data_IF_415110053224
#
_entry.id   IF_415110053224
#
_cell.length_a   1.000
_cell.length_b   1.000
_cell.length_c   1.000
_cell.angle_alpha   90.00
_cell.angle_beta   90.00
_cell.angle_gamma   90.00
#
_symmetry.space_group_name_H-M   'P 1'
#
loop_
_entity.id
_entity.type
_entity.pdbx_description
1 polymer ?
#
# COMPACT_ATOMS: atom_id res chain seq x y z
N UNK A 1 90.46 47.72 -0.80
CA UNK A 1 90.06 48.14 -1.76
C UNK A 1 88.97 47.01 -1.66
N UNK A 2 87.74 47.35 -1.94
CA UNK A 2 86.59 48.00 -2.85
C UNK A 2 85.45 47.40 -2.14
N UNK A 3 84.85 48.32 -3.05
CA UNK A 3 83.23 49.34 -2.67
C UNK A 3 82.26 47.93 -2.52
N UNK A 4 81.43 48.27 -1.73
CA UNK A 4 79.88 47.60 -0.92
C UNK A 4 78.91 48.16 -2.52
N UNK A 5 78.38 47.60 -2.78
CA UNK A 5 76.88 48.17 -3.77
C UNK A 5 76.10 47.22 -3.15
N UNK A 6 75.19 48.69 -2.33
CA UNK A 6 73.64 48.02 -1.82
C UNK A 6 72.88 48.26 -3.03
N UNK A 7 71.73 46.75 -3.17
CA UNK A 7 70.61 47.12 -3.65
C UNK A 7 69.69 47.05 -3.43
N UNK A 8 68.93 48.19 -3.36
CA UNK A 8 67.36 48.29 -3.33
C UNK A 8 66.63 47.43 -3.29
N UNK A 9 66.08 46.36 -3.18
CA UNK A 9 64.81 45.43 -2.85
C UNK A 9 63.74 46.26 -3.00
N UNK A 10 62.83 46.66 -3.98
CA UNK A 10 61.19 47.71 -3.87
C UNK A 10 60.39 46.31 -3.84
N UNK A 11 59.90 46.04 -2.13
CA UNK A 11 58.48 45.10 -2.44
C UNK A 11 57.95 45.68 -2.72
N UNK A 12 57.01 45.47 -3.83
CA UNK A 12 55.52 45.09 -4.51
C UNK A 12 54.45 44.23 -3.35
N UNK A 13 53.76 45.02 -2.65
CA UNK A 13 52.74 44.64 -1.89
C UNK A 13 51.61 43.73 -2.67
N UNK A 14 51.45 43.09 -3.13
CA UNK A 14 50.15 42.29 -3.74
C UNK A 14 49.21 42.49 -2.84
N UNK A 15 48.47 42.94 -3.06
CA UNK A 15 47.07 43.33 -1.94
C UNK A 15 46.02 42.16 -2.56
N UNK A 16 45.84 40.61 -2.64
CA UNK A 16 44.47 40.23 -3.24
C UNK A 16 43.70 40.57 -1.96
N UNK A 17 42.32 41.03 -2.81
CA UNK A 17 41.49 41.55 -2.23
C UNK A 17 40.57 39.98 -2.26
N UNK A 18 40.11 39.40 -1.67
CA UNK A 18 39.31 38.55 -0.86
C UNK A 18 38.03 39.29 -1.51
N UNK A 19 37.40 38.93 -2.90
CA UNK A 19 35.72 39.17 -3.19
C UNK A 19 35.17 37.74 -2.08
N UNK A 20 34.83 38.26 -1.34
CA UNK A 20 33.77 37.23 -0.54
C UNK A 20 32.64 37.81 -1.60
N UNK A 21 32.29 36.68 -2.48
CA UNK A 21 31.21 36.08 -3.32
C UNK A 21 30.26 36.24 -2.04
N UNK A 22 29.44 37.15 -1.48
CA UNK A 22 28.34 36.56 -0.32
C UNK A 22 27.35 35.83 -1.93
N UNK A 23 27.06 34.32 -1.37
CA UNK A 23 25.96 33.70 -2.24
C UNK A 23 24.97 34.40 -1.97
N UNK A 24 24.35 34.38 -2.42
CA UNK A 24 22.77 34.77 -2.48
C UNK A 24 22.18 33.69 -2.26
N UNK A 25 22.20 33.00 -1.00
CA UNK A 25 20.75 31.57 -1.15
C UNK A 25 19.92 32.32 -0.87
N UNK A 26 18.99 31.77 -2.38
CA UNK A 26 17.57 31.49 -2.59
C UNK A 26 16.87 30.90 -1.45
N UNK A 27 16.19 31.02 -0.52
CA UNK A 27 15.10 30.31 -0.15
C UNK A 27 15.08 29.37 -0.40
N UNK A 28 15.17 28.05 -0.28
CA UNK A 28 14.57 27.19 -1.03
C UNK A 28 13.12 27.18 -0.59
N UNK A 29 12.34 26.63 -1.10
CA UNK A 29 10.78 26.58 -1.37
C UNK A 29 10.70 24.88 -0.64
N UNK A 30 9.71 25.51 0.33
CA UNK A 30 9.50 23.86 0.98
C UNK A 30 8.80 23.13 -0.02
N UNK A 31 9.11 21.71 0.49
CA UNK A 31 8.44 20.12 -0.32
C UNK A 31 7.52 20.00 0.85
N UNK A 32 6.96 19.00 0.29
CA UNK A 32 5.46 18.43 1.06
C UNK A 32 5.36 16.81 0.53
N UNK A 33 4.98 15.88 1.01
CA UNK A 33 4.57 14.56 1.06
C UNK A 33 2.50 15.06 1.37
N UNK A 34 2.26 13.89 0.37
CA UNK A 34 0.60 13.79 0.88
C UNK A 34 0.19 12.20 1.08
N UNK A 35 -0.90 11.87 2.12
CA UNK A 35 -0.71 10.61 2.71
C UNK A 35 -2.15 10.50 2.76
N UNK A 36 -2.83 9.46 2.44
CA UNK A 36 -4.29 8.92 3.41
C UNK A 36 -4.09 7.99 4.52
N UNK A 37 -4.46 8.59 5.30
CA UNK A 37 -4.73 7.42 6.54
C UNK A 37 -5.60 7.57 7.49
N UNK A 38 -6.10 6.80 8.38
CA UNK A 38 -7.01 6.11 9.61
C UNK A 38 -8.20 5.67 8.62
N UNK A 39 -8.32 4.85 7.54
CA UNK A 39 -9.23 4.05 7.19
C UNK A 39 -9.57 3.12 8.07
N UNK A 40 -11.29 3.16 7.59
CA UNK A 40 -12.29 2.59 8.77
C UNK A 40 -13.34 2.41 7.27
N UNK A 41 -13.97 1.33 7.23
CA UNK A 41 -15.16 0.99 6.79
C UNK A 41 -15.65 0.75 7.99
N UNK A 42 -16.97 2.17 8.59
CA UNK A 42 -17.83 2.00 9.09
C UNK A 42 -19.04 1.05 9.00
N UNK A 43 -19.52 0.87 7.90
CA UNK A 43 -20.41 0.09 7.63
C UNK A 43 -20.06 -0.61 5.91
N UNK A 44 -21.06 -1.04 5.84
CA UNK A 44 -20.71 -1.86 4.61
C UNK A 44 -21.11 -1.22 3.32
N UNK A 45 -21.76 0.10 3.45
CA UNK A 45 -21.73 1.42 2.94
C UNK A 45 -21.19 2.77 2.93
N UNK A 46 -20.54 2.51 4.56
CA UNK A 46 -19.55 3.98 4.69
C UNK A 46 -18.26 3.58 4.88
N UNK A 47 -17.40 4.26 4.29
CA UNK A 47 -15.89 3.97 4.22
C UNK A 47 -15.39 5.72 4.73
N UNK A 48 -14.48 6.20 5.40
CA UNK A 48 -13.83 6.92 6.24
C UNK A 48 -12.47 6.92 5.85
N UNK A 49 -11.77 8.12 5.38
CA UNK A 49 -10.01 8.05 5.94
C UNK A 49 -9.70 9.37 5.78
N UNK A 50 -8.63 9.43 6.40
CA UNK A 50 -8.05 11.19 6.88
C UNK A 50 -7.05 11.55 5.74
N UNK A 51 -7.15 12.76 5.11
CA UNK A 51 -5.90 13.55 4.18
C UNK A 51 -4.94 14.03 4.65
N UNK A 52 -3.61 14.26 5.09
CA UNK A 52 -2.85 14.89 5.21
C UNK A 52 -1.78 15.14 4.41
N UNK A 53 -1.27 16.75 4.62
CA UNK A 53 -0.06 17.07 4.05
C UNK A 53 0.93 17.19 5.40
N UNK A 54 2.01 16.56 4.71
CA UNK A 54 3.19 16.65 6.06
C UNK A 54 4.82 17.74 5.54
N UNK A 55 4.99 18.43 6.14
CA UNK A 55 6.35 19.25 5.36
C UNK A 55 7.54 18.42 5.39
N UNK A 56 8.14 18.06 4.59
CA UNK A 56 9.43 17.78 3.49
C UNK A 56 10.46 18.36 3.76
N UNK A 57 11.43 17.93 4.38
CA UNK A 57 12.95 18.81 4.27
C UNK A 57 12.83 19.90 5.56
N UNK A 58 14.01 20.82 5.62
CA UNK A 58 14.08 21.38 6.41
C UNK A 58 13.26 23.12 6.27
N UNK A 59 13.06 23.51 5.29
CA UNK A 59 12.43 24.63 4.93
C UNK A 59 10.96 24.67 5.57
N UNK A 60 10.21 25.67 6.49
CA UNK A 60 9.37 25.94 7.12
C UNK A 60 8.19 25.87 6.13
N UNK A 61 7.10 24.92 6.32
CA UNK A 61 5.58 25.36 5.31
C UNK A 61 4.85 25.79 6.03
N UNK A 62 4.53 26.96 5.87
CA UNK A 62 3.51 27.70 6.18
C UNK A 62 2.21 27.84 4.61
N UNK A 63 1.35 26.78 5.09
CA UNK A 63 0.50 26.81 3.88
C UNK A 63 -0.98 28.10 3.47
N UNK A 64 -0.59 28.17 1.79
CA UNK A 64 -0.95 29.38 1.61
C UNK A 64 -2.53 29.14 1.22
N UNK A 65 -2.19 27.92 0.08
CA UNK A 65 -3.43 27.60 -0.62
C UNK A 65 -3.63 26.16 -1.11
N UNK A 66 -4.50 25.35 -1.51
CA UNK A 66 -4.28 23.88 -1.47
C UNK A 66 -5.51 23.65 -1.98
N UNK A 67 -5.41 22.96 -3.22
CA UNK A 67 -6.75 22.15 -4.12
C UNK A 67 -6.73 20.67 -4.33
N UNK A 68 -7.69 19.51 -3.54
CA UNK A 68 -7.09 18.05 -3.80
C UNK A 68 -8.16 17.40 -4.39
N UNK A 69 -7.26 16.64 -5.61
CA UNK A 69 -8.13 15.34 -6.24
C UNK A 69 -7.73 13.98 -5.37
N UNK A 70 -8.50 13.04 -5.42
CA UNK A 70 -8.32 11.72 -4.72
C UNK A 70 -9.20 11.19 -5.58
N UNK A 71 -8.35 9.95 -6.24
CA UNK A 71 -9.02 9.04 -7.12
C UNK A 71 -9.32 7.72 -6.33
N UNK A 72 -10.75 7.13 -6.64
CA UNK A 72 -10.98 5.97 -5.78
C UNK A 72 -11.29 5.12 -6.60
N UNK A 73 -10.86 3.43 -6.64
CA UNK A 73 -10.86 2.35 -7.37
C UNK A 73 -12.37 2.11 -7.86
N UNK A 74 -13.24 2.40 -9.05
CA UNK A 74 -14.47 2.27 -9.36
C UNK A 74 -14.62 0.54 -9.07
N UNK A 75 -14.13 -0.08 -9.37
CA UNK A 75 -14.62 -1.85 -8.38
C UNK A 75 -14.57 -1.72 -7.23
N UNK A 76 -14.83 -0.74 -6.23
CA UNK A 76 -14.89 -0.89 -5.16
C UNK A 76 -16.49 -0.23 -5.00
N UNK A 77 -17.47 0.54 -6.32
CA UNK A 77 -18.58 1.05 -6.33
C UNK A 77 -19.87 0.15 -6.75
N UNK A 78 -19.33 -0.62 -7.06
CA UNK A 78 -20.68 -2.10 -6.81
C UNK A 78 -21.98 -1.60 -7.31
N UNK A 79 -21.77 -0.81 -8.29
CA UNK A 79 -23.42 -0.48 -8.81
C UNK A 79 -23.89 0.63 -8.58
N UNK A 80 -23.95 1.03 -7.18
CA UNK A 80 -24.41 2.07 -6.47
C UNK A 80 -23.81 3.65 -6.92
N UNK A 81 -24.90 4.44 -6.37
CA UNK A 81 -24.11 6.01 -6.38
C UNK A 81 -23.31 6.35 -4.77
N UNK A 82 -21.94 6.98 -5.24
CA UNK A 82 -21.38 7.24 -4.04
C UNK A 82 -20.80 8.85 -3.55
N UNK A 83 -21.49 9.04 -2.99
CA UNK A 83 -21.73 10.74 -2.17
C UNK A 83 -20.42 10.91 -1.28
N UNK A 84 -19.74 11.59 -1.43
CA UNK A 84 -18.14 12.40 -0.36
C UNK A 84 -18.72 13.25 0.11
N UNK A 85 -18.62 13.58 1.62
CA UNK A 85 -18.49 14.83 2.72
C UNK A 85 -17.32 15.03 3.52
N UNK A 86 -17.12 16.00 4.11
CA UNK A 86 -16.47 16.18 5.39
C UNK A 86 -16.59 15.88 6.91
N UNK A 87 -15.93 15.07 7.34
CA UNK A 87 -16.50 15.06 8.51
C UNK A 87 -16.39 16.31 9.32
N UNK A 88 -17.65 17.05 9.78
CA UNK A 88 -17.29 17.69 10.86
C UNK A 88 -16.19 17.85 11.60
N UNK A 89 -15.27 19.27 11.67
CA UNK A 89 -14.54 19.19 13.07
C UNK A 89 -13.18 18.55 12.74
N UNK A 90 -12.85 17.50 11.60
CA UNK A 90 -11.81 16.60 11.61
C UNK A 90 -10.80 17.66 10.74
N UNK A 91 -10.33 18.95 10.74
CA UNK A 91 -9.39 19.66 10.00
C UNK A 91 -8.33 20.19 11.37
N UNK A 92 -7.35 20.04 10.94
CA UNK A 92 -6.14 20.73 11.98
C UNK A 92 -5.60 21.90 11.79
N UNK A 93 -6.31 22.69 10.51
CA UNK A 93 -5.80 23.60 9.76
C UNK A 93 -6.75 24.47 10.15
N UNK A 94 -6.31 26.14 10.28
CA UNK A 94 -6.65 27.78 10.39
C UNK A 94 -8.57 27.27 9.83
N UNK A 95 -9.06 27.95 10.60
CA UNK A 95 -10.82 28.00 10.23
C UNK A 95 -10.65 28.57 8.83
N UNK A 96 -10.06 29.18 8.39
CA UNK A 96 -10.26 30.28 6.94
C UNK A 96 -9.65 28.97 5.76
N UNK A 97 -9.05 28.50 6.37
CA UNK A 97 -8.00 27.21 5.27
C UNK A 97 -9.10 26.27 5.54
N UNK A 98 -10.02 25.68 6.16
CA UNK A 98 -10.69 24.39 6.19
C UNK A 98 -11.55 24.30 5.14
N UNK A 99 -11.71 23.02 4.39
CA UNK A 99 -12.26 22.38 3.27
C UNK A 99 -13.68 22.45 3.80
N UNK A 100 -14.66 23.74 2.87
CA UNK A 100 -15.76 23.96 2.96
C UNK A 100 -16.71 23.22 2.02
N UNK A 101 -16.27 22.75 0.75
CA UNK A 101 -16.98 21.89 0.00
C UNK A 101 -16.00 20.50 -0.74
N UNK A 102 -16.78 19.77 -1.15
CA UNK A 102 -16.14 18.49 -1.74
C UNK A 102 -17.56 18.00 -2.30
N UNK A 103 -17.25 17.23 -3.66
CA UNK A 103 -17.94 16.13 -4.41
C UNK A 103 -16.76 15.16 -4.80
N UNK A 104 -18.10 14.32 -5.28
CA UNK A 104 -17.47 12.87 -5.89
C UNK A 104 -18.29 12.85 -7.50
N UNK A 105 -17.33 12.86 -8.48
CA UNK A 105 -17.27 12.86 -9.65
C UNK A 105 -17.57 11.41 -10.07
N UNK A 106 -18.78 10.54 -10.56
CA UNK A 106 -18.64 9.11 -10.81
C UNK A 106 -17.96 9.29 -12.04
N UNK A 107 -18.33 10.37 -13.02
CA UNK A 107 -17.47 9.72 -14.45
C UNK A 107 -16.07 9.39 -14.52
N UNK A 108 -15.31 10.02 -13.34
CA UNK A 108 -14.03 9.85 -13.08
C UNK A 108 -13.47 9.31 -11.85
N UNK A 109 -14.23 9.04 -11.16
CA UNK A 109 -14.37 8.08 -9.73
C UNK A 109 -13.31 9.13 -9.00
N UNK A 110 -13.55 10.30 -8.86
CA UNK A 110 -13.00 11.45 -8.34
C UNK A 110 -13.33 12.31 -7.16
N UNK A 111 -12.63 12.45 -5.93
CA UNK A 111 -13.39 13.34 -4.91
C UNK A 111 -12.54 14.76 -5.37
N UNK A 112 -13.27 15.55 -5.63
CA UNK A 112 -12.45 16.95 -5.53
C UNK A 112 -12.86 17.85 -4.51
N UNK A 113 -12.02 17.78 -4.20
CA UNK A 113 -12.23 19.24 -2.58
C UNK A 113 -11.66 20.67 -3.08
N UNK A 114 -12.24 21.28 -2.81
CA UNK A 114 -12.61 22.89 -3.15
C UNK A 114 -10.80 23.54 -3.00
N UNK A 115 -10.42 24.30 -3.53
CA UNK A 115 -9.56 25.60 -2.86
C UNK A 115 -9.30 25.65 -2.14
N UNK A 116 -9.10 26.36 -0.78
CA UNK A 116 -9.36 26.78 0.50
C UNK A 116 -7.86 27.62 0.64
N UNK A 117 -7.57 29.22 0.31
CA UNK A 117 -6.89 30.24 0.89
C UNK A 117 -7.55 30.62 2.61
N UNK A 118 -6.27 31.07 3.27
CA UNK A 118 -6.49 32.40 3.98
C UNK A 118 -6.95 33.73 3.54
N UNK A 119 -7.48 34.88 4.48
CA UNK A 119 -8.34 36.10 3.82
C UNK A 119 -6.73 36.56 3.35
N UNK A 120 -7.49 36.97 2.12
CA UNK A 120 -6.06 37.99 1.66
C UNK A 120 -5.81 39.06 2.63
N UNK A 121 -4.46 38.88 2.60
CA UNK A 121 -3.74 40.11 3.67
C UNK A 121 -3.18 41.21 2.57
N UNK A 122 -3.27 42.53 2.56
CA UNK A 122 -2.35 43.17 2.19
C UNK A 122 -1.05 43.19 2.29
N UNK A 123 0.10 42.95 0.70
CA UNK A 123 1.36 42.92 0.80
C UNK A 123 1.26 44.70 1.02
N UNK A 124 2.60 44.73 1.15
CA UNK A 124 3.75 44.48 1.95
C UNK A 124 2.78 44.25 3.57
N UNK A 125 3.40 43.16 4.50
CA UNK A 125 3.04 43.12 5.89
C UNK A 125 3.53 43.89 6.73
N UNK A 126 2.61 44.49 7.52
CA UNK A 126 2.96 45.88 8.25
C UNK A 126 3.21 45.51 9.52
N UNK A 127 3.00 43.98 9.87
CA UNK A 127 3.56 42.98 11.22
C UNK A 127 4.55 42.14 10.70
N UNK A 128 5.12 42.22 12.27
CA UNK A 128 5.99 40.99 11.56
C UNK A 128 6.22 39.90 12.56
N UNK A 129 5.23 39.30 12.75
CA UNK A 129 4.49 38.15 13.47
C UNK A 129 3.54 37.68 13.10
N UNK A 130 2.44 37.66 12.09
CA UNK A 130 1.47 36.91 11.51
C UNK A 130 1.99 36.37 10.47
N UNK A 131 1.75 34.15 11.27
CA UNK A 131 1.54 33.56 10.47
C UNK A 131 0.13 33.70 9.66
N UNK A 132 0.16 33.49 8.60
CA UNK A 132 -1.39 33.87 7.57
C UNK A 132 -2.18 32.45 7.16
N UNK A 133 -1.12 31.87 6.88
CA UNK A 133 -1.36 30.18 6.98
C UNK A 133 -0.99 29.44 8.24
N UNK A 134 -1.45 28.07 7.32
CA UNK A 134 -1.15 27.06 8.87
C UNK A 134 0.11 26.32 8.55
N UNK A 135 0.68 26.23 9.43
CA UNK A 135 2.27 26.10 9.65
C UNK A 135 2.00 24.35 9.44
N UNK A 136 2.59 23.73 8.81
CA UNK A 136 2.47 22.43 8.21
C UNK A 136 3.58 21.76 8.94
N UNK A 137 3.15 20.79 10.32
CA UNK A 137 4.15 19.87 11.01
C UNK A 137 5.32 19.11 10.31
N UNK A 138 6.35 19.24 10.27
CA UNK A 138 7.59 18.26 9.94
C UNK A 138 7.29 16.90 10.54
N UNK A 139 7.31 15.57 9.60
CA UNK A 139 7.29 14.88 10.01
C UNK A 139 5.69 13.82 10.33
N UNK A 140 4.98 14.85 11.26
CA UNK A 140 3.55 14.31 11.35
C UNK A 140 2.23 14.80 10.43
N UNK A 141 2.83 16.04 10.36
CA UNK A 141 2.08 17.00 8.76
C UNK A 141 0.50 17.06 9.87
N UNK A 142 -0.19 17.95 8.80
CA UNK A 142 -1.58 18.44 9.11
C UNK A 142 -2.58 17.96 8.26
N UNK A 143 -3.61 17.55 9.18
CA UNK A 143 -4.79 16.75 8.74
C UNK A 143 -5.80 17.57 7.99
N UNK A 144 -5.84 17.49 6.36
CA UNK A 144 -6.63 18.36 6.10
C UNK A 144 -7.92 18.22 6.18
N UNK A 145 -8.45 17.24 6.26
CA UNK A 145 -9.72 16.54 6.91
C UNK A 145 -10.21 15.03 7.01
N UNK A 146 -11.29 14.59 7.32
CA UNK A 146 -11.64 13.15 7.16
C UNK A 146 -12.65 12.95 6.21
N UNK A 147 -12.29 12.21 5.50
CA UNK A 147 -13.42 12.32 4.32
C UNK A 147 -14.61 11.09 4.77
N UNK A 148 -15.59 11.13 4.89
CA UNK A 148 -16.70 9.79 4.30
C UNK A 148 -17.63 9.79 3.26
N UNK A 149 -17.37 8.77 2.15
CA UNK A 149 -17.57 7.93 1.36
C UNK A 149 -19.03 7.23 2.04
N UNK A 150 -19.99 7.40 1.15
CA UNK A 150 -21.59 7.04 1.30
C UNK A 150 -21.51 6.08 0.05
N UNK A 151 -22.15 5.23 -0.38
CA UNK A 151 -22.79 4.53 -1.22
C UNK A 151 -24.36 4.26 -1.18
N UNK A 152 -25.29 4.02 -2.46
CA UNK A 152 -26.26 3.98 -1.83
C UNK A 152 -26.78 2.57 -2.25
N UNK A 153 -25.70 2.01 -2.25
CA UNK A 153 -26.03 0.50 -2.44
C UNK A 153 -24.67 -0.08 -1.02
N UNK A 154 -23.85 -1.39 -1.15
CA UNK A 154 -22.66 -1.68 -1.03
C UNK A 154 -21.78 -1.52 -1.31
N UNK A 155 -20.38 -1.03 -0.85
CA UNK A 155 -18.96 -1.12 -1.08
C UNK A 155 -18.93 -2.56 -1.44
N UNK A 156 -18.02 -2.20 -3.44
CA UNK A 156 -17.45 -3.87 -3.44
C UNK A 156 -16.03 -4.85 -2.48
N UNK A 157 -16.21 -5.58 -2.97
CA UNK A 157 -15.39 -6.73 -2.14
C UNK A 157 -13.73 -6.14 -1.99
N UNK A 158 -13.51 -5.23 -2.41
CA UNK A 158 -12.33 -4.53 -2.46
C UNK A 158 -11.62 -3.47 -1.67
N UNK A 159 -9.92 -3.71 -1.12
CA UNK A 159 -10.22 -2.51 -0.13
C UNK A 159 -10.33 -1.23 -0.66
N UNK A 160 -10.26 -0.14 0.02
CA UNK A 160 -10.28 1.34 -0.29
C UNK A 160 -9.26 1.42 -0.60
N UNK A 161 -8.79 1.87 -1.70
CA UNK A 161 -7.67 2.51 -2.14
C UNK A 161 -8.05 4.03 -2.76
N UNK A 162 -7.62 5.11 -1.76
CA UNK A 162 -7.87 6.00 -2.22
C UNK A 162 -6.74 6.34 -2.87
N UNK A 163 -6.37 7.22 -3.83
CA UNK A 163 -4.87 7.74 -4.41
C UNK A 163 -5.14 9.19 -4.51
N UNK A 164 -4.42 9.95 -3.98
CA UNK A 164 -3.79 11.22 -4.38
C UNK A 164 -3.70 11.98 -6.52
N UNK A 165 -4.60 12.45 -6.80
CA UNK A 165 -4.27 12.93 -8.35
C UNK A 165 -3.44 13.81 -8.45
N UNK A 166 -2.23 13.91 -9.02
CA UNK A 166 -1.25 15.28 -9.47
C UNK A 166 -1.34 15.14 -10.98
N UNK A 167 -2.04 14.53 -11.77
CA UNK A 167 -2.73 15.09 -13.06
C UNK A 167 -3.78 15.87 -13.69
N UNK A 168 -3.13 16.80 -14.85
CA UNK A 168 -4.53 17.61 -14.53
C UNK A 168 -5.77 16.72 -14.95
N UNK A 169 -5.79 15.37 -15.29
CA UNK A 169 -7.56 14.70 -15.61
C UNK A 169 -6.79 13.47 -14.39
N UNK A 170 -8.17 13.23 -13.79
CA UNK A 170 -9.38 14.10 -13.45
C UNK A 170 -9.57 15.40 -12.78
N UNK A 171 -8.32 15.69 -11.61
CA UNK A 171 -8.28 16.89 -11.32
C UNK A 171 -7.39 16.57 -10.53
N UNK A 172 -6.00 17.50 -10.17
CA UNK A 172 -4.80 18.11 -10.07
C UNK A 172 -4.77 18.51 -8.53
N UNK A 173 -3.88 18.11 -8.02
CA UNK A 173 -3.54 18.52 -6.64
C UNK A 173 -2.76 19.19 -6.57
N UNK A 174 -2.90 20.51 -6.07
CA UNK A 174 -2.26 21.47 -6.04
C UNK A 174 -1.56 22.03 -4.48
N UNK A 175 -0.41 22.32 -4.56
CA UNK A 175 -0.80 22.96 -2.90
C UNK A 175 0.30 24.24 -2.79
N UNK A 176 0.68 24.95 -2.24
CA UNK A 176 1.00 25.95 -2.57
C UNK A 176 1.39 26.33 -1.04
N UNK A 177 2.48 27.36 -1.01
CA UNK A 177 3.19 27.78 0.38
C UNK A 177 3.36 29.45 0.55
N UNK A 178 3.51 29.92 1.80
CA UNK A 178 3.58 31.12 1.98
C UNK A 178 5.37 31.13 1.34
N UNK A 179 6.02 32.29 0.73
CA UNK A 179 7.33 31.77 0.71
C UNK A 179 7.92 33.33 0.21
N UNK A 180 9.12 33.52 0.86
CA UNK A 180 9.93 34.57 0.55
C UNK A 180 10.26 35.55 2.46
N UNK A 181 10.80 37.01 2.53
CA UNK A 181 11.35 37.47 3.72
C UNK A 181 9.90 37.82 4.24
N UNK A 182 10.04 38.01 6.07
CA UNK A 182 8.82 37.77 7.05
C UNK A 182 8.33 39.24 6.48
N UNK A 183 8.14 40.23 5.85
CA UNK A 183 8.24 41.47 5.47
C UNK A 183 7.57 41.23 3.79
N UNK A 184 7.62 40.44 3.24
CA UNK A 184 6.98 40.19 1.88
C UNK A 184 6.97 38.87 1.40
N UNK A 185 5.99 37.99 2.09
CA UNK A 185 5.62 36.99 1.65
C UNK A 185 4.77 37.02 0.32
N UNK A 186 4.99 35.64 -0.42
CA UNK A 186 4.20 35.44 -2.12
C UNK A 186 3.56 33.94 -1.71
N UNK A 187 2.67 33.93 -2.03
CA UNK A 187 2.01 32.37 -2.37
C UNK A 187 2.46 31.96 -3.74
N UNK A 188 3.40 30.72 -3.31
CA UNK A 188 4.03 30.15 -4.21
C UNK A 188 3.62 28.29 -4.19
N UNK A 189 3.02 28.13 -5.61
CA UNK A 189 3.58 26.57 -5.59
C UNK A 189 4.46 26.04 -5.32
N UNK A 190 4.40 25.00 -4.75
CA UNK A 190 5.49 24.00 -4.22
C UNK A 190 5.62 22.62 -4.95
N UNK A 191 6.53 22.03 -4.73
CA UNK A 191 6.86 20.59 -5.34
C UNK A 191 6.17 19.47 -4.59
N UNK A 192 5.96 18.85 -4.72
CA UNK A 192 5.80 17.12 -3.79
C UNK A 192 6.64 16.73 -4.39
N UNK A 193 7.47 16.16 -3.17
CA UNK A 193 8.55 15.54 -2.73
C UNK A 193 8.55 13.69 -2.38
N UNK A 194 7.02 13.57 -2.48
CA UNK A 194 6.67 12.02 -2.37
C UNK A 194 6.13 11.30 -3.95
N UNK A 195 7.06 10.22 -4.02
CA UNK A 195 6.14 9.72 -5.19
C UNK A 195 5.09 8.86 -4.07
N UNK A 196 3.81 8.79 -5.04
CA UNK A 196 2.82 9.17 -4.65
C UNK A 196 2.24 7.70 -4.56
N UNK A 197 1.75 6.93 -3.16
CA UNK A 197 1.56 5.58 -2.79
C UNK A 197 0.54 4.95 -3.95
N UNK A 198 1.35 3.83 -4.61
CA UNK A 198 0.61 2.85 -5.57
C UNK A 198 -0.11 1.80 -4.41
N UNK A 199 -1.28 1.66 -4.69
CA UNK A 199 -2.63 0.98 -3.36
C UNK A 199 -2.19 -0.79 -4.80
N UNK A 200 -2.45 -1.67 -3.82
CA UNK A 200 -2.52 -2.92 -4.29
C UNK A 200 -3.96 -3.34 -4.12
N UNK A 201 -5.19 -3.54 -4.67
CA UNK A 201 -6.44 -3.55 -4.60
C UNK A 201 -6.25 -5.47 -5.10
N UNK A 202 -6.02 -6.08 -4.53
CA UNK A 202 -6.22 -7.92 -4.88
C UNK A 202 -7.14 -8.46 -4.37
N UNK A 203 -7.87 -9.60 -5.03
CA UNK A 203 -8.78 -10.26 -4.41
C UNK A 203 -8.33 -11.52 -4.74
N UNK A 204 -8.44 -12.82 -3.87
CA UNK A 204 -8.39 -14.03 -3.61
C UNK A 204 -8.99 -14.81 -2.72
N UNK A 205 -8.99 -15.95 -2.77
CA UNK A 205 -9.98 -16.68 -2.33
C UNK A 205 -9.04 -17.86 -1.46
N UNK A 206 -8.53 -19.01 -0.43
CA UNK A 206 -8.26 -19.76 -0.10
C UNK A 206 -9.14 -21.23 0.30
N UNK A 207 -8.97 -22.19 -0.66
CA UNK A 207 -9.79 -23.31 -0.44
C UNK A 207 -9.77 -24.17 0.95
N UNK A 208 -9.55 -24.01 1.87
CA UNK A 208 -9.05 -24.31 2.73
C UNK A 208 -10.32 -23.60 3.82
N UNK A 209 -10.30 -22.40 4.44
CA UNK A 209 -11.37 -21.66 4.93
C UNK A 209 -13.03 -21.77 3.86
N UNK A 210 -13.01 -21.72 3.52
CA UNK A 210 -13.88 -21.04 2.46
C UNK A 210 -15.19 -22.30 2.36
N UNK A 211 -16.03 -21.56 2.81
CA UNK A 211 -17.39 -21.55 2.91
C UNK A 211 -18.15 -21.12 2.17
N UNK A 212 -18.79 -22.34 1.35
CA UNK A 212 -19.19 -22.16 0.14
C UNK A 212 -21.29 -21.45 1.08
N UNK A 213 -21.70 -22.43 1.77
CA UNK A 213 -22.63 -22.03 2.73
C UNK A 213 -22.98 -19.85 2.47
N UNK A 214 -21.90 -19.32 2.97
CA UNK A 214 -21.73 -18.17 3.64
C UNK A 214 -20.79 -17.26 2.26
N UNK A 215 -20.80 -17.59 1.29
CA UNK A 215 -19.55 -17.46 0.39
C UNK A 215 -18.48 -16.69 1.03
N UNK A 216 -17.80 -16.93 1.76
CA UNK A 216 -16.73 -15.90 2.44
C UNK A 216 -16.15 -17.13 2.58
N UNK A 217 -14.65 -16.59 3.46
CA UNK A 217 -14.16 -17.38 4.39
C UNK A 217 -14.14 -17.67 5.77
N UNK A 218 -14.13 -18.31 6.51
CA UNK A 218 -14.52 -18.61 8.03
C UNK A 218 -12.96 -17.98 8.56
N UNK A 219 -12.83 -16.93 9.81
CA UNK A 219 -11.93 -16.82 10.62
C UNK A 219 -12.05 -16.99 12.08
N UNK A 220 -12.21 -18.62 11.96
CA UNK A 220 -11.83 -19.26 13.23
C UNK A 220 -10.28 -19.46 13.75
N UNK A 221 -9.24 -19.29 13.14
CA UNK A 221 -8.17 -19.35 13.77
C UNK A 221 -8.00 -18.01 14.34
N UNK A 222 -8.75 -16.64 13.81
CA UNK A 222 -8.45 -15.02 14.39
C UNK A 222 -9.42 -15.36 15.65
N UNK A 223 -10.66 -15.66 15.13
CA UNK A 223 -11.66 -15.07 16.36
C UNK A 223 -11.12 -16.68 17.67
N UNK A 224 -10.44 -17.66 17.50
CA UNK A 224 -9.46 -17.86 18.93
C UNK A 224 -8.50 -17.45 19.41
N UNK A 225 -7.97 -16.33 19.02
CA UNK A 225 -6.88 -15.73 18.94
C UNK A 225 -6.03 -16.26 18.90
N UNK A 226 -5.89 -17.56 17.62
CA UNK A 226 -4.80 -18.12 17.53
C UNK A 226 -3.42 -17.58 16.34
N UNK A 227 -3.98 -16.35 15.68
CA UNK A 227 -3.34 -15.67 14.21
C UNK A 227 -2.15 -15.15 15.23
N UNK A 228 -1.11 -15.44 14.90
CA UNK A 228 -0.08 -14.82 15.53
C UNK A 228 -0.14 -12.82 15.23
N UNK A 229 0.35 -12.27 16.23
CA UNK A 229 0.69 -10.56 16.05
C UNK A 229 1.50 -10.00 15.53
N UNK A 230 3.01 -11.22 14.80
CA UNK A 230 3.71 -10.90 13.84
C UNK A 230 3.70 -11.92 12.63
N UNK A 231 3.82 -11.30 11.54
CA UNK A 231 3.69 -11.85 10.26
C UNK A 231 4.76 -13.41 10.07
N UNK A 232 4.29 -14.85 9.85
CA UNK A 232 4.78 -16.12 10.69
C UNK A 232 5.76 -16.25 9.14
N UNK A 233 6.54 -15.38 8.21
CA UNK A 233 6.78 -16.29 6.94
C UNK A 233 8.63 -15.63 7.21
N UNK A 234 8.65 -15.70 8.37
CA UNK A 234 10.39 -15.73 8.63
C UNK A 234 11.04 -16.84 8.71
N UNK A 235 10.56 -17.54 8.55
CA UNK A 235 10.91 -19.06 8.45
C UNK A 235 11.27 -19.51 7.24
N UNK A 236 11.55 -20.85 6.66
CA UNK A 236 11.81 -21.34 5.22
C UNK A 236 10.36 -21.69 5.42
N UNK A 237 10.02 -21.77 4.15
CA UNK A 237 11.03 -21.26 2.38
C UNK A 237 11.31 -19.87 2.13
N UNK A 238 10.32 -19.23 3.06
CA UNK A 238 10.49 -17.54 2.96
C UNK A 238 11.57 -16.97 3.58
N UNK A 239 11.75 -17.17 4.57
CA UNK A 239 13.09 -16.68 5.43
C UNK A 239 12.99 -15.01 4.80
N UNK A 240 11.25 -14.64 4.95
CA UNK A 240 11.25 -13.07 4.67
C UNK A 240 11.41 -12.44 6.54
N UNK A 241 12.32 -11.41 5.85
CA UNK A 241 12.93 -10.57 7.04
C UNK A 241 11.94 -9.67 7.42
N UNK A 242 10.96 -9.14 6.93
CA UNK A 242 9.71 -8.15 7.31
C UNK A 242 9.83 -8.46 8.98
N UNK A 243 9.14 -6.75 9.29
CA UNK A 243 8.87 -6.63 10.99
C UNK A 243 7.39 -6.20 11.29
N UNK A 244 6.69 -6.79 10.09
CA UNK A 244 5.68 -6.66 10.61
C UNK A 244 4.47 -7.16 11.34
N UNK A 245 4.12 -6.48 12.06
CA UNK A 245 3.30 -6.83 13.54
C UNK A 245 2.08 -5.71 14.11
N UNK A 246 1.06 -6.39 14.23
CA UNK A 246 -0.09 -5.72 15.22
C UNK A 246 -0.35 -5.75 16.92
N UNK A 247 -0.54 -4.84 17.21
CA UNK A 247 -1.30 -5.04 18.45
C UNK A 247 -3.03 -5.76 18.76
N UNK A 248 -3.34 -5.95 17.45
CA UNK A 248 -4.35 -7.00 17.94
C UNK A 248 -5.07 -7.28 16.52
N UNK A 249 -5.13 -8.32 16.19
CA UNK A 249 -5.40 -8.91 14.63
C UNK A 249 -7.07 -8.26 14.57
N UNK A 250 -6.77 -7.52 12.98
CA UNK A 250 -8.57 -6.97 13.20
C UNK A 250 -9.27 -7.56 12.75
N UNK A 251 -10.72 -7.41 12.84
CA UNK A 251 -12.04 -8.18 12.40
C UNK A 251 -11.74 -9.26 10.69
N UNK A 252 -12.55 -9.50 10.41
CA UNK A 252 -12.78 -10.31 9.55
C UNK A 252 -11.61 -10.24 8.43
N UNK A 253 -10.69 -10.88 9.71
CA UNK A 253 -9.45 -11.30 9.01
C UNK A 253 -8.94 -12.75 9.06
N UNK A 254 -8.83 -13.47 8.16
CA UNK A 254 -8.64 -15.08 7.79
C UNK A 254 -7.00 -15.47 8.27
N UNK A 255 -6.18 -14.88 7.68
CA UNK A 255 -4.89 -15.41 8.08
C UNK A 255 -3.82 -14.00 7.44
N UNK A 256 -2.57 -14.36 7.55
CA UNK A 256 -1.66 -13.73 7.07
C UNK A 256 -1.12 -14.13 5.72
N UNK A 257 -0.70 -13.20 4.95
CA UNK A 257 -0.38 -13.65 3.58
C UNK A 257 0.93 -12.80 2.87
N UNK A 258 1.65 -13.76 2.57
CA UNK A 258 2.58 -12.64 1.48
C UNK A 258 2.60 -12.61 0.37
N UNK A 259 2.67 -11.11 -0.16
CA UNK A 259 2.51 -10.67 -1.28
C UNK A 259 3.97 -10.26 -1.66
N UNK A 260 4.14 -10.80 -3.00
CA UNK A 260 5.73 -10.16 -3.93
C UNK A 260 5.02 -9.74 -5.39
N UNK A 261 5.42 -8.40 -5.48
CA UNK A 261 5.64 -8.05 -6.29
C UNK A 261 6.32 -7.44 -7.93
N UNK A 262 6.02 -8.42 -8.83
CA UNK A 262 7.22 -8.26 -9.62
C UNK A 262 7.10 -7.60 -10.70
N UNK A 263 8.25 -6.93 -11.94
CA UNK A 263 7.91 -6.04 -12.56
C UNK A 263 8.40 -6.86 -13.77
N UNK A 264 7.51 -7.12 -14.86
CA UNK A 264 8.14 -7.84 -15.92
C UNK A 264 7.00 -7.78 -17.25
N UNK A 265 7.89 -7.33 -18.55
CA UNK A 265 7.03 -7.54 -19.73
C UNK A 265 5.98 -8.46 -20.30
N UNK A 266 6.41 -9.94 -19.34
CA UNK A 266 5.18 -11.07 -19.77
C UNK A 266 5.16 -12.12 -18.59
N UNK A 267 4.17 -12.15 -18.71
CA UNK A 267 4.28 -13.15 -17.05
C UNK A 267 4.85 -14.58 -16.81
N UNK A 268 5.41 -15.14 -18.41
CA UNK A 268 6.28 -16.29 -18.11
C UNK A 268 8.37 -15.26 -17.45
N UNK A 269 8.21 -14.35 -17.37
CA UNK A 269 9.81 -13.58 -17.59
C UNK A 269 9.40 -12.86 -16.03
N UNK A 270 8.39 -13.44 -15.15
CA UNK A 270 7.93 -12.79 -13.74
C UNK A 270 8.60 -13.81 -12.64
N UNK A 271 9.80 -13.79 -12.96
CA UNK A 271 10.61 -14.66 -11.76
C UNK A 271 11.06 -14.04 -10.41
N UNK A 272 12.02 -14.49 -9.86
CA UNK A 272 12.37 -13.84 -8.58
C UNK A 272 13.35 -12.85 -8.81
N UNK A 273 14.05 -12.62 -9.97
CA UNK A 273 14.65 -11.89 -10.16
C UNK A 273 14.14 -10.41 -10.22
N UNK A 274 12.72 -10.36 -10.91
CA UNK A 274 11.68 -9.50 -11.11
C UNK A 274 11.41 -8.48 -9.72
N UNK A 275 11.35 -9.09 -9.13
CA UNK A 275 10.65 -8.79 -7.35
C UNK A 275 11.02 -7.68 -7.37
N UNK A 276 9.80 -6.72 -6.75
CA UNK A 276 10.28 -5.24 -6.45
C UNK A 276 10.23 -4.98 -5.18
N UNK A 277 9.39 -5.41 -4.37
CA UNK A 277 8.67 -5.59 -2.89
C UNK A 277 7.92 -6.89 -2.46
N UNK A 278 8.23 -6.84 -1.74
CA UNK A 278 7.39 -7.87 -0.96
C UNK A 278 6.88 -7.60 0.36
N UNK A 279 6.06 -8.50 0.66
CA UNK A 279 5.27 -7.50 2.29
C UNK A 279 4.55 -8.81 2.48
N UNK A 280 3.94 -8.81 4.08
CA UNK A 280 3.09 -9.83 4.99
C UNK A 280 1.61 -8.60 4.52
N UNK A 281 0.81 -8.97 4.57
CA UNK A 281 -0.46 -8.30 4.75
C UNK A 281 -1.64 -9.47 5.56
N UNK A 282 -2.64 -8.79 5.08
CA UNK A 282 -3.85 -9.62 5.60
C UNK A 282 -4.76 -10.38 4.53
N UNK A 283 -4.99 -11.57 4.77
CA UNK A 283 -5.97 -12.05 3.65
C UNK A 283 -7.27 -11.75 4.90
N UNK A 284 -9.01 -11.22 4.19
CA UNK A 284 -9.49 -10.86 4.63
C UNK A 284 -10.52 -11.78 4.45
N UNK A 285 -11.95 -12.08 5.37
CA UNK A 285 -12.92 -13.49 4.83
C UNK A 285 -13.58 -13.28 3.33
N UNK A 286 -13.52 -11.83 2.69
CA UNK A 286 -14.69 -11.71 1.32
C UNK A 286 -13.42 -12.17 0.79
N UNK A 287 -12.20 -12.32 0.90
CA UNK A 287 -10.68 -12.54 -0.15
C UNK A 287 -10.33 -10.89 -0.37
N UNK A 288 -10.52 -9.91 0.08
CA UNK A 288 -9.62 -8.83 -0.18
C UNK A 288 -7.97 -8.85 0.86
N UNK A 289 -7.16 -8.54 0.15
CA UNK A 289 -5.68 -8.43 0.36
C UNK A 289 -5.67 -7.16 1.36
N UNK A 290 -5.71 -7.19 2.63
CA UNK A 290 -5.44 -5.70 3.10
C UNK A 290 -4.23 -5.56 4.31
N UNK A 291 -4.23 -3.82 4.17
CA UNK A 291 -3.08 -3.65 5.44
C UNK A 291 -2.97 -3.84 6.50
N UNK A 292 -2.57 -3.83 7.44
CA UNK A 292 -2.20 -4.22 8.69
C UNK A 292 -3.45 -3.55 9.76
N UNK A 293 -4.07 -2.69 9.40
CA UNK A 293 -5.30 -2.10 9.57
C UNK A 293 -6.81 -3.11 9.63
N UNK A 294 -6.94 -4.02 8.73
CA UNK A 294 -8.03 -4.79 8.24
C UNK A 294 -8.72 -4.09 7.42
N UNK A 295 -8.14 -2.70 7.14
CA UNK A 295 -9.30 -2.08 5.97
C UNK A 295 -8.92 -1.78 4.61
N UNK A 296 -7.64 -0.68 4.92
CA UNK A 296 -7.05 -0.33 3.83
C UNK A 296 -6.29 -1.25 2.70
N UNK A 297 -6.31 -0.59 1.65
CA UNK A 297 -5.21 -1.43 0.23
C UNK A 297 -3.82 -1.35 0.78
N UNK A 298 -3.29 -2.75 0.87
CA UNK A 298 -1.42 -2.55 0.71
C UNK A 298 -0.91 -1.36 0.26
N UNK A 299 -0.11 -0.80 0.66
CA UNK A 299 1.25 0.17 0.00
C UNK A 299 2.17 -0.50 -0.73
N UNK A 300 2.82 0.07 -1.64
CA UNK A 300 4.24 -0.29 -1.70
C UNK A 300 5.11 0.92 -2.61
N UNK A 301 5.71 1.37 -2.71
CA UNK A 301 6.85 1.96 -3.05
C UNK A 301 7.89 2.00 -4.27
N UNK A 302 7.46 1.73 -5.62
CA UNK A 302 8.74 1.56 -6.59
C UNK A 302 7.72 2.28 -7.44
N UNK A 303 8.28 2.97 -8.85
CA UNK A 303 7.44 2.95 -9.92
C UNK A 303 8.01 1.59 -11.10
N UNK A 304 7.33 0.97 -11.70
CA UNK A 304 7.32 -0.03 -12.67
C UNK A 304 7.55 0.36 -13.31
N UNK A 305 8.40 -0.56 -14.01
CA UNK A 305 9.14 -0.13 -15.58
C UNK A 305 8.15 -0.85 -17.28
N UNK A 306 7.28 -1.87 -16.49
CA UNK A 306 6.81 -2.94 -17.02
C UNK A 306 5.67 -3.19 -16.49
N UNK A 307 4.68 -4.51 -16.71
CA UNK A 307 3.52 -4.74 -15.92
C UNK A 307 3.94 -5.13 -14.51
N UNK A 308 3.03 -5.25 -13.56
CA UNK A 308 3.25 -5.43 -12.30
C UNK A 308 2.51 -6.78 -12.33
N UNK A 309 3.48 -8.35 -11.92
CA UNK A 309 2.46 -9.21 -11.59
C UNK A 309 2.41 -9.48 -9.89
N UNK A 310 1.66 -9.99 -9.38
CA UNK A 310 1.10 -10.46 -7.70
C UNK A 310 1.33 -11.81 -7.76
N UNK A 311 2.44 -11.93 -6.90
CA UNK A 311 2.57 -13.38 -6.57
C UNK A 311 1.88 -13.45 -4.77
N UNK A 312 1.36 -14.66 -4.93
CA UNK A 312 0.14 -14.45 -3.66
C UNK A 312 1.11 -16.02 -2.44
N UNK A 313 1.49 -15.69 -1.56
CA UNK A 313 1.92 -16.91 -0.88
C UNK A 313 1.09 -17.32 0.33
N UNK A 314 0.68 -18.02 1.00
CA UNK A 314 0.02 -18.52 2.18
C UNK A 314 0.86 -19.91 2.53
N UNK A 315 0.59 -19.90 4.13
CA UNK A 315 1.23 -20.94 5.01
C UNK A 315 1.00 -22.17 4.27
N UNK A 316 -0.05 -22.57 3.79
CA UNK A 316 -0.51 -24.26 3.45
C UNK A 316 -0.96 -24.11 2.51
N UNK A 317 -1.04 -23.32 1.40
CA UNK A 317 -1.75 -23.56 0.01
C UNK A 317 -0.80 -22.90 -0.88
N UNK A 318 -1.42 -23.33 -1.93
CA UNK A 318 -0.11 -23.66 -3.03
C UNK A 318 -0.10 -21.68 -4.03
N UNK A 319 0.97 -21.36 -3.69
CA UNK A 319 1.47 -20.36 -4.46
C UNK A 319 0.41 -19.99 -5.59
N UNK A 320 0.05 -18.65 -6.03
CA UNK A 320 -0.19 -18.35 -7.14
C UNK A 320 0.17 -16.89 -7.40
N UNK A 321 0.16 -16.80 -8.99
CA UNK A 321 1.02 -15.47 -9.56
C UNK A 321 -0.52 -14.82 -10.50
N UNK A 322 -0.85 -13.89 -10.92
CA UNK A 322 -1.76 -13.17 -11.53
C UNK A 322 -0.93 -13.62 -13.39
N UNK A 323 -1.94 -13.76 -13.80
CA UNK A 323 -1.65 -14.71 -15.24
C UNK A 323 -1.43 -13.23 -16.21
N UNK A 324 -1.86 -12.54 -16.10
CA UNK A 324 -2.11 -10.83 -16.81
C UNK A 324 -1.37 -9.96 -15.63
N UNK A 325 -0.57 -8.78 -16.34
CA UNK A 325 -0.04 -7.95 -15.55
C UNK A 325 -1.65 -6.84 -14.50
N UNK A 326 -1.49 -6.78 -13.58
CA UNK A 326 -2.61 -6.13 -13.05
C UNK A 326 -3.16 -4.38 -13.48
N UNK A 327 -4.41 -4.77 -13.54
CA UNK A 327 -5.03 -3.18 -14.31
C UNK A 327 -4.31 -1.70 -13.21
N UNK A 328 -4.15 -1.10 -13.83
CA UNK A 328 -3.72 0.35 -13.01
C UNK A 328 -4.54 0.94 -13.00
N UNK A 329 -5.93 0.87 -12.41
CA UNK A 329 -6.84 1.77 -12.05
C UNK A 329 -6.60 3.59 -11.40
N UNK A 330 -6.03 4.44 -11.75
CA UNK A 330 -5.68 5.75 -11.30
C UNK A 330 -5.10 5.58 -9.76
N UNK A 331 -4.08 5.24 -9.78
CA UNK A 331 -2.75 4.91 -8.85
C UNK A 331 -3.03 3.47 -8.13
N UNK A 332 -4.01 2.50 -8.35
CA UNK A 332 -4.43 1.70 -7.90
C UNK A 332 -4.17 0.52 -8.87
N UNK A 333 -3.41 -0.45 -8.46
CA UNK A 333 -3.21 -1.89 -8.88
C UNK A 333 -4.28 -3.10 -8.72
N UNK A 334 -5.11 -3.29 -9.90
CA UNK A 334 -6.14 -4.19 -9.20
C UNK A 334 -6.24 -5.58 -10.20
N UNK A 335 -6.39 -6.64 -9.29
CA UNK A 335 -6.78 -7.84 -9.70
C UNK A 335 -7.48 -9.43 -9.20
N UNK A 336 -7.96 -9.53 -9.33
CA UNK A 336 -9.64 -10.34 -8.98
C UNK A 336 -9.37 -11.84 -9.51
N UNK A 337 -8.44 -12.47 -8.23
CA UNK A 337 -8.46 -14.50 -8.97
C UNK A 337 -9.67 -15.09 -8.94
N UNK A 338 -10.58 -14.43 -8.08
CA UNK A 338 -11.90 -15.54 -7.82
C UNK A 338 -12.20 -15.63 -9.21
N UNK A 339 -12.45 -14.90 -10.20
CA UNK A 339 -13.40 -14.96 -11.16
C UNK A 339 -13.26 -16.34 -12.47
N UNK A 340 -12.08 -16.87 -12.08
CA UNK A 340 -11.88 -17.94 -13.20
C UNK A 340 -10.15 -18.73 -12.80
N UNK A 341 -10.78 -19.65 -13.25
CA UNK A 341 -8.83 -20.38 -13.49
C UNK A 341 -7.59 -19.70 -13.75
N UNK A 342 -8.29 -19.20 -14.87
CA UNK A 342 -7.62 -18.36 -15.90
C UNK A 342 -6.84 -17.54 -15.18
N UNK A 343 -6.95 -16.76 -14.50
CA UNK A 343 -6.64 -15.53 -13.43
C UNK A 343 -5.33 -15.98 -12.77
N UNK A 344 -5.09 -17.07 -12.45
CA UNK A 344 -4.07 -17.81 -12.33
C UNK A 344 -2.73 -18.12 -13.08
N UNK A 345 -1.50 -17.49 -13.38
CA UNK A 345 -0.44 -18.57 -14.07
C UNK A 345 -0.62 -20.11 -13.85
N UNK A 346 -0.57 -20.86 -15.06
CA UNK A 346 -0.31 -22.01 -15.71
C UNK A 346 -2.31 -22.72 -15.02
N UNK A 347 -2.97 -21.82 -14.66
CA UNK A 347 -4.63 -22.01 -14.76
C UNK A 347 -4.41 -23.17 -13.73
N UNK A 348 -4.96 -24.48 -14.11
CA UNK A 348 -5.77 -25.72 -13.68
C UNK A 348 -4.41 -26.65 -12.59
N UNK A 349 -3.31 -26.22 -13.11
CA UNK A 349 -2.42 -26.95 -12.81
C UNK A 349 -1.76 -26.34 -10.89
N UNK A 350 -2.27 -24.94 -10.58
CA UNK A 350 -2.38 -24.69 -9.45
C UNK A 350 -3.48 -24.02 -8.57
N UNK A 351 -4.54 -23.76 -9.67
CA UNK A 351 -5.75 -22.87 -9.41
C UNK A 351 -6.70 -23.70 -9.43
N UNK A 352 -8.08 -23.57 -8.92
CA UNK A 352 -9.44 -24.32 -8.94
C UNK A 352 -10.35 -23.61 -8.64
N UNK A 353 -11.21 -24.25 -9.23
CA UNK A 353 -12.81 -23.79 -8.73
C UNK A 353 -13.14 -24.41 -7.02
N UNK A 354 -13.73 -23.96 -6.50
CA UNK A 354 -14.33 -23.67 -5.08
C UNK A 354 -15.42 -23.81 -4.79
N UNK A 355 -16.36 -22.96 -5.90
CA UNK A 355 -17.74 -23.23 -5.75
C UNK A 355 -18.12 -23.18 -6.72
N UNK A 356 -19.52 -23.38 -6.81
CA UNK A 356 -20.70 -23.13 -8.63
C UNK A 356 -21.69 -22.11 -8.27
N UNK A 357 -21.82 -21.66 -6.94
CA UNK A 357 -22.84 -20.78 -7.30
C UNK A 357 -22.98 -19.95 -5.58
N UNK A 358 -22.19 -18.42 -6.00
CA UNK A 358 -21.31 -18.27 -7.13
C UNK A 358 -20.04 -18.86 -7.54
N UNK A 359 -19.48 -18.80 -8.95
CA UNK A 359 -18.74 -19.94 -9.15
C UNK A 359 -17.65 -18.41 -9.03
N UNK A 360 -17.02 -19.30 -8.20
CA UNK A 360 -15.72 -19.00 -7.35
C UNK A 360 -14.39 -19.95 -7.73
N UNK A 361 -13.35 -19.30 -7.57
CA UNK A 361 -12.31 -19.89 -7.26
C UNK A 361 -11.24 -19.33 -6.61
N UNK A 362 -9.86 -20.41 -6.20
CA UNK A 362 -8.89 -20.22 -5.09
C UNK A 362 -7.85 -21.08 -4.68
N UNK A 363 -6.47 -20.49 -4.20
CA UNK A 363 -5.39 -21.22 -3.75
C UNK A 363 -6.21 -22.38 -3.54
N UNK A 364 -5.00 -23.94 -4.06
CA UNK A 364 -5.25 -24.95 -3.62
C UNK A 364 -4.49 -25.41 -2.54
N UNK A 365 -5.21 -26.04 -1.64
CA UNK A 365 -5.04 -26.29 0.22
C UNK A 365 -4.46 -27.65 0.03
N UNK A 366 -3.47 -27.81 1.28
CA UNK A 366 -2.70 -28.74 1.45
C UNK A 366 -1.23 -28.58 1.19
N UNK A 367 -0.62 -27.29 0.51
CA UNK A 367 0.60 -27.72 0.82
C UNK A 367 1.70 -27.15 2.12
N UNK A 368 1.47 -28.01 2.98
CA UNK A 368 1.64 -27.85 4.76
C UNK A 368 3.45 -27.33 4.39
N UNK A 369 4.49 -28.10 3.46
CA UNK A 369 5.42 -27.92 4.12
C UNK A 369 6.23 -26.32 3.02
N UNK A 370 4.90 -25.77 2.50
CA UNK A 370 5.05 -24.74 1.16
C UNK A 370 6.20 -25.09 0.41
N UNK A 371 6.60 -26.08 0.05
CA UNK A 371 7.71 -26.00 -1.03
C UNK A 371 7.49 -25.84 -2.24
N UNK A 372 5.79 -25.77 -2.83
CA UNK A 372 5.12 -25.80 -4.24
C UNK A 372 4.74 -26.54 -4.58
N UNK A 373 4.63 -27.97 -4.08
CA UNK A 373 4.04 -29.38 -4.28
C UNK A 373 3.54 -29.91 -3.08
N UNK A 374 1.89 -30.57 -3.42
CA UNK A 374 1.63 -31.47 -2.75
C UNK A 374 1.18 -32.79 -2.91
N UNK A 375 2.38 -33.70 -1.47
CA UNK A 375 3.15 -34.47 -1.81
C UNK A 375 2.97 -35.04 -0.39
N UNK A 376 3.37 -36.75 -0.66
CA UNK A 376 3.39 -37.38 0.84
C UNK A 376 4.54 -37.12 1.89
N UNK A 377 5.19 -35.71 1.79
CA UNK A 377 5.69 -35.18 2.74
C UNK A 377 4.42 -33.64 3.73
N UNK A 378 3.70 -33.85 2.77
CA UNK A 378 2.70 -32.66 3.30
C UNK A 378 1.92 -34.03 4.22
N UNK A 379 1.53 -34.90 4.06
CA UNK A 379 0.93 -36.08 5.06
C UNK A 379 2.15 -36.55 6.07
N UNK A 380 3.24 -36.84 5.58
CA UNK A 380 3.83 -36.64 6.60
C UNK A 380 3.59 -36.03 7.64
N UNK A 381 3.55 -34.40 7.54
CA UNK A 381 3.16 -34.06 8.63
C UNK A 381 2.04 -33.75 9.37
N UNK A 382 0.96 -33.90 8.10
CA UNK A 382 -0.56 -34.12 9.07
C UNK A 382 -0.16 -34.82 9.97
N UNK A 383 -0.08 -36.18 9.42
CA UNK A 383 0.03 -37.48 10.71
C UNK A 383 0.70 -37.60 11.48
N UNK A 384 1.81 -36.58 11.40
CA UNK A 384 2.52 -36.02 12.82
C UNK A 384 1.67 -35.11 13.85
N UNK A 385 1.11 -33.98 13.17
CA UNK A 385 0.42 -33.32 13.84
C UNK A 385 -1.59 -33.47 14.38
N UNK A 386 -1.92 -35.08 13.90
CA UNK A 386 -3.00 -35.40 13.87
C UNK A 386 -3.75 -35.70 15.20
N UNK A 387 -4.68 -34.65 15.44
CA UNK A 387 -5.51 -34.91 16.90
C UNK A 387 -4.82 -33.46 17.37
N UNK A 388 -4.29 -32.69 17.01
CA UNK A 388 -4.07 -31.46 17.94
C UNK A 388 -4.95 -30.60 17.59
N UNK A 389 -5.48 -30.18 18.89
CA UNK A 389 -6.22 -28.86 18.67
C UNK A 389 -6.26 -27.33 18.78
N UNK A 390 -6.52 -26.12 18.57
CA UNK A 390 -6.17 -24.70 19.07
C UNK A 390 -4.82 -24.57 18.61
N UNK A 391 -4.52 -25.21 17.52
CA UNK A 391 -3.53 -24.80 17.64
C UNK A 391 -3.39 -24.18 16.12
N UNK A 392 -2.35 -22.82 15.42
CA UNK A 392 -1.51 -22.53 14.21
C UNK A 392 -0.72 -22.94 13.43
N UNK A 393 -1.24 -24.45 12.71
CA UNK A 393 -0.16 -24.59 12.00
C UNK A 393 0.18 -24.92 10.91
N UNK A 394 0.86 -25.45 9.65
CA UNK A 394 0.24 -25.62 8.54
C UNK A 394 -0.30 -26.61 8.18
N UNK A 395 -0.27 -27.51 8.86
CA UNK A 395 -1.40 -29.09 9.21
C UNK A 395 -2.61 -28.88 9.24
N UNK A 396 -3.22 -27.52 9.67
CA UNK A 396 -4.67 -26.85 9.89
C UNK A 396 -4.61 -26.28 8.21
N UNK A 397 -5.34 -27.24 7.43
CA UNK A 397 -5.55 -26.92 6.20
C UNK A 397 -6.44 -26.49 6.16
N UNK A 398 -7.85 -26.16 6.61
CA UNK A 398 -9.24 -25.61 6.51
C UNK A 398 -8.92 -24.63 7.29
N UNK A 399 -8.00 -24.07 7.97
CA UNK A 399 -7.76 -23.08 9.10
C UNK A 399 -9.16 -23.44 10.25
N UNK A 400 -9.60 -24.50 10.54
CA UNK A 400 -10.56 -24.61 12.00
C UNK A 400 -9.96 -24.79 12.97
N UNK A 401 -9.00 -24.59 13.37
CA UNK A 401 -8.08 -25.02 14.48
C UNK A 401 -7.86 -26.34 14.97
N UNK A 402 -8.39 -27.33 14.35
CA UNK A 402 -8.04 -28.67 14.55
C UNK A 402 -7.50 -29.30 13.52
N UNK A 403 -6.26 -30.65 13.58
CA UNK A 403 -5.84 -31.32 13.22
C UNK A 403 -6.27 -32.38 12.49
N UNK A 404 -7.45 -32.75 11.80
CA UNK A 404 -8.62 -34.00 11.68
C UNK A 404 -8.44 -34.73 10.29
N UNK A 405 -9.27 -35.53 10.00
CA UNK A 405 -9.15 -36.00 8.79
C UNK A 405 -10.00 -34.79 7.57
N UNK A 406 -10.46 -33.75 8.13
CA UNK A 406 -10.91 -33.08 7.20
C UNK A 406 -9.72 -32.07 6.21
N UNK A 407 -8.70 -32.30 7.43
CA UNK A 407 -7.17 -31.40 6.45
C UNK A 407 -6.68 -32.53 5.25
N UNK A 408 -6.84 -33.89 5.73
CA UNK A 408 -6.24 -35.36 5.49
C UNK A 408 -7.41 -35.19 3.74
N UNK A 409 -9.08 -34.92 3.74
CA UNK A 409 -9.32 -35.13 2.88
C UNK A 409 -9.27 -33.62 1.61
N UNK A 410 -8.90 -32.94 2.16
CA UNK A 410 -8.45 -31.22 1.34
C UNK A 410 -6.77 -31.82 0.73
N UNK A 411 -5.89 -32.19 1.60
CA UNK A 411 -4.70 -33.11 1.22
C UNK A 411 -4.88 -34.18 -0.10
N UNK A 412 -5.72 -34.74 0.23
CA UNK A 412 -6.01 -36.48 -0.57
C UNK A 412 -6.91 -35.89 -1.63
N UNK A 413 -7.87 -35.14 -1.90
CA UNK A 413 -7.99 -34.20 -3.25
C UNK A 413 -6.88 -33.57 -4.01
N UNK A 414 -5.86 -32.84 -3.60
CA UNK A 414 -5.25 -32.00 -3.94
C UNK A 414 -4.04 -32.86 -3.79
N UNK A 415 -3.52 -33.63 -3.73
CA UNK A 415 -2.70 -34.72 -4.19
C UNK A 415 -1.99 -34.16 -5.38
N UNK A 416 -0.39 -34.23 -5.32
CA UNK A 416 -0.34 -34.29 -6.84
C UNK A 416 -0.16 -32.78 -7.64
N UNK A 417 -0.80 -32.22 -6.54
CA UNK A 417 -0.85 -30.66 -7.17
C UNK A 417 0.84 -29.99 -7.28
N UNK A 418 0.61 -29.46 -7.96
CA UNK A 418 2.38 -28.50 -7.89
C UNK A 418 2.07 -26.96 -8.21
N UNK A 419 2.80 -26.09 -7.81
CA UNK A 419 3.00 -24.74 -8.65
C UNK A 419 3.44 -24.42 -9.99
N UNK A 420 2.73 -23.68 -10.75
CA UNK A 420 2.99 -23.71 -11.71
C UNK A 420 3.98 -22.26 -12.22
N UNK A 421 4.43 -21.59 -11.51
CA UNK A 421 5.19 -20.22 -11.08
C UNK A 421 6.75 -20.48 -11.35
N UNK A 422 6.98 -21.85 -10.87
CA UNK A 422 7.97 -22.06 -10.35
C UNK A 422 9.12 -23.20 -11.75
N UNK A 423 8.05 -23.42 -12.87
CA UNK A 423 8.71 -24.40 -13.69
C UNK A 423 9.04 -26.08 -13.47
N UNK A 424 7.79 -26.38 -13.25
CA UNK A 424 7.76 -28.01 -13.02
C UNK A 424 8.42 -28.02 -11.55
N UNK A 425 7.75 -28.42 -10.40
CA UNK A 425 8.35 -29.26 -9.46
C UNK A 425 9.51 -29.58 -8.99
N UNK A 426 10.29 -28.53 -8.98
CA UNK A 426 11.72 -29.12 -7.75
C UNK A 426 11.69 -28.18 -6.72
N UNK A 427 11.57 -28.83 -5.63
CA UNK A 427 12.02 -28.19 -4.16
C UNK A 427 12.81 -26.84 -4.08
N UNK A 428 14.15 -27.30 -4.93
CA UNK A 428 15.19 -26.19 -5.26
C UNK A 428 14.82 -25.22 -6.21
N UNK A 429 13.71 -24.98 -6.88
CA UNK A 429 14.03 -23.60 -7.50
C UNK A 429 12.86 -23.09 -6.24
N UNK A 430 11.83 -23.63 -5.74
CA UNK A 430 10.94 -22.74 -5.01
C UNK A 430 11.41 -22.26 -3.97
N UNK A 431 12.40 -22.87 -2.90
CA UNK A 431 13.36 -22.26 -1.73
C UNK A 431 14.38 -21.13 -2.30
N UNK A 432 14.73 -20.95 -3.97
CA UNK A 432 15.49 -20.11 -4.77
C UNK A 432 14.88 -18.70 -4.79
N UNK A 433 13.29 -19.13 -4.71
CA UNK A 433 12.44 -18.27 -5.12
C UNK A 433 11.89 -17.14 -4.47
N UNK A 434 11.90 -16.75 -2.92
CA UNK A 434 12.29 -15.69 -1.73
C UNK A 434 12.90 -15.33 -1.74
N UNK A 435 12.62 -13.80 -2.81
CA UNK A 435 13.88 -13.00 -2.42
C UNK A 435 13.82 -12.71 -1.06
N UNK A 436 15.94 -12.94 -0.90
CA UNK A 436 16.49 -12.46 0.09
C UNK A 436 16.86 -11.07 0.04
N UNK A 437 15.71 -10.40 0.95
CA UNK A 437 15.85 -9.08 1.20
C UNK A 437 17.08 -8.67 1.88
N UNK A 438 17.84 -7.57 1.21
CA UNK A 438 19.32 -7.64 1.64
C UNK A 438 19.11 -6.29 2.46
#
# INVERSE_FOLDING_TARGET
MNRSTMSKITGVFLGIGLMLSQAVSFAQNPTYACDIRNHSLVSANVYEFDLYITQTGSTLFELANYQAGIQVNPLLINGGTVTASIVSGSSDLLASQQPASISFVDATNCIRLAPQAPPRELFPLTSTSATTGTIIPDGVGARVCRIQLTNSGTFGNFPLSPVWSFTVNPYNTIVSAFTGPVDYKVNTIITNSDDHGRNLAVKVLSEGPYDASADEMATTVRDLDLVPLSQPFNVDPWNYEGTETVAAIPADVVDWILIDLRDATDPSLADPTTSRAVRAFFLRKDGAIVGLDGVSAPEFNFAPASNVYAVVRHRNHIAIMSSAGLANLSGSYTYDFSTSVDQAYGGALGYKQIDDSPLQFGMVAGNSDSDGEISVIDFDFWATDFGLTLVYLPTDIDLDSEISVLDFDKWATNFGTANPIDGSGSQALYKSQVPKHK
#
